data_IF_941737805255
#
_entry.id   IF_941737805255
#
_cell.length_a   1.000
_cell.length_b   1.000
_cell.length_c   1.000
_cell.angle_alpha   90.00
_cell.angle_beta   90.00
_cell.angle_gamma   90.00
#
_symmetry.space_group_name_H-M   'P 1'
#
loop_
_entity.id
_entity.type
_entity.pdbx_description
1 polymer ?
#
# COMPACT_ATOMS: atom_id res chain seq x y z
N UNK A 1 -40.08 -13.61 9.29
CA UNK A 1 -38.80 -13.28 9.40
C UNK A 1 -37.49 -13.89 8.72
N UNK A 2 -37.66 -15.05 8.56
CA UNK A 2 -36.56 -15.98 7.53
C UNK A 2 -36.61 -15.58 5.90
N UNK A 3 -37.83 -15.10 5.50
CA UNK A 3 -38.09 -14.89 4.06
C UNK A 3 -37.32 -13.56 3.69
N UNK A 4 -37.25 -12.61 4.40
CA UNK A 4 -36.19 -10.91 4.27
C UNK A 4 -34.87 -11.31 4.38
N UNK A 5 -34.39 -11.97 5.59
CA UNK A 5 -33.21 -12.46 5.55
C UNK A 5 -32.46 -13.38 3.88
N UNK A 6 -33.09 -13.80 3.86
CA UNK A 6 -33.13 -14.50 2.26
C UNK A 6 -32.95 -14.03 1.20
N UNK A 7 -33.66 -12.78 0.98
CA UNK A 7 -34.00 -11.73 0.06
C UNK A 7 -33.00 -11.05 0.38
N UNK A 8 -32.62 -10.63 1.39
CA UNK A 8 -31.37 -9.22 1.89
C UNK A 8 -29.80 -10.34 1.74
N UNK A 9 -29.96 -11.19 1.56
CA UNK A 9 -28.58 -11.86 1.35
C UNK A 9 -28.28 -12.07 -0.14
N UNK A 10 -29.70 -12.39 -1.39
CA UNK A 10 -29.37 -12.43 -2.50
C UNK A 10 -29.13 -11.15 -3.17
N UNK A 11 -29.93 -10.28 -2.45
CA UNK A 11 -29.66 -8.54 -3.18
C UNK A 11 -28.21 -8.56 -3.14
N UNK A 12 -27.84 -8.13 -1.65
CA UNK A 12 -26.49 -8.16 -1.40
C UNK A 12 -25.53 -8.81 -2.25
N UNK A 13 -25.73 -10.17 -2.76
CA UNK A 13 -24.80 -11.24 -3.65
C UNK A 13 -24.97 -10.35 -4.96
N UNK A 14 -26.05 -10.10 -5.73
CA UNK A 14 -26.20 -9.77 -6.85
C UNK A 14 -25.34 -7.88 -6.60
N UNK A 15 -25.33 -7.15 -5.98
CA UNK A 15 -24.62 -5.92 -5.86
C UNK A 15 -22.72 -6.54 -5.76
N UNK A 16 -22.80 -7.48 -4.86
CA UNK A 16 -21.15 -7.81 -5.06
C UNK A 16 -21.07 -8.50 -6.18
N UNK A 17 -21.41 -8.86 -6.86
CA UNK A 17 -20.88 -9.53 -7.86
C UNK A 17 -20.56 -8.86 -8.95
N UNK A 18 -21.45 -7.74 -9.06
CA UNK A 18 -21.97 -6.24 -9.80
C UNK A 18 -20.59 -5.66 -9.98
N UNK A 19 -19.56 -5.28 -8.51
CA UNK A 19 -18.49 -4.17 -8.16
C UNK A 19 -17.71 -5.31 -7.26
N UNK A 20 -17.72 -6.59 -8.18
CA UNK A 20 -16.65 -7.35 -6.86
C UNK A 20 -15.18 -6.65 -7.50
N UNK A 21 -15.09 -6.20 -8.74
CA UNK A 21 -13.86 -5.89 -9.42
C UNK A 21 -13.60 -3.94 -9.01
N UNK A 22 -14.53 -3.35 -7.99
CA UNK A 22 -13.93 -2.07 -7.56
C UNK A 22 -13.63 -1.91 -5.90
N UNK A 23 -13.76 -3.46 -5.67
CA UNK A 23 -13.53 -3.96 -4.24
C UNK A 23 -11.99 -4.65 -4.43
N UNK A 24 -10.83 -4.72 -5.13
CA UNK A 24 -9.57 -5.68 -5.29
C UNK A 24 -9.47 -5.07 -3.81
N UNK A 25 -9.11 -6.45 -3.37
CA UNK A 25 -8.16 -6.96 -2.14
C UNK A 25 -6.55 -6.56 -2.26
N UNK A 26 -6.13 -5.94 -3.28
CA UNK A 26 -5.01 -5.32 -3.63
C UNK A 26 -4.76 -4.43 -4.83
N UNK A 27 -3.70 -3.48 -4.37
CA UNK A 27 -3.72 -2.18 -5.58
C UNK A 27 -3.87 -2.29 -7.08
N UNK A 28 -4.50 -1.54 -7.69
CA UNK A 28 -4.40 -1.58 -8.75
C UNK A 28 -3.38 -0.86 -9.54
N UNK A 29 -3.22 -1.20 -10.86
CA UNK A 29 -1.63 -0.64 -11.33
C UNK A 29 -2.83 0.10 -12.99
N UNK A 30 -2.19 1.00 -13.12
CA UNK A 30 -2.29 1.16 -14.64
C UNK A 30 -0.97 1.93 -15.15
N UNK A 31 -1.10 1.75 -16.41
CA UNK A 31 -0.15 1.77 -17.84
C UNK A 31 -0.72 2.97 -18.30
N UNK A 32 -1.75 3.36 -18.42
CA UNK A 32 -2.50 4.74 -19.14
C UNK A 32 -1.82 6.53 -18.85
N UNK A 33 -1.06 6.66 -17.86
CA UNK A 33 -0.33 7.66 -17.26
C UNK A 33 0.55 7.08 -16.41
N UNK A 34 2.08 7.91 -16.74
CA UNK A 34 3.05 8.24 -15.90
C UNK A 34 3.37 9.60 -15.28
N UNK A 35 3.42 9.20 -13.87
CA UNK A 35 3.57 10.45 -13.22
C UNK A 35 5.14 11.40 -13.16
N UNK A 36 5.50 12.28 -13.80
CA UNK A 36 6.89 12.70 -14.04
C UNK A 36 7.00 14.24 -12.96
N UNK A 37 8.10 13.78 -12.41
CA UNK A 37 8.02 14.89 -11.18
C UNK A 37 8.99 16.02 -11.67
N UNK A 38 8.79 17.62 -12.38
CA UNK A 38 9.51 18.37 -11.94
C UNK A 38 10.32 19.04 -11.24
N UNK A 39 11.68 18.58 -11.23
CA UNK A 39 13.01 18.96 -9.93
C UNK A 39 12.75 19.92 -10.25
N UNK A 40 12.79 21.26 -11.90
CA UNK A 40 13.66 21.89 -11.94
C UNK A 40 14.66 21.81 -12.02
N UNK A 41 15.80 23.12 -11.26
CA UNK A 41 17.49 22.96 -11.74
C UNK A 41 18.35 22.32 -10.34
N UNK A 42 17.10 22.23 -9.13
CA UNK A 42 17.65 21.20 -8.16
C UNK A 42 18.27 20.47 -7.81
N UNK A 43 19.62 20.19 -7.64
CA UNK A 43 20.70 19.13 -7.62
C UNK A 43 20.01 17.93 -6.49
N UNK A 44 20.28 16.72 -6.94
CA UNK A 44 20.30 15.83 -6.09
C UNK A 44 20.49 16.12 -4.57
N UNK A 45 19.92 15.75 -3.34
CA UNK A 45 20.09 15.56 -2.33
C UNK A 45 20.70 14.47 -1.18
N UNK A 46 21.43 13.87 -0.92
CA UNK A 46 21.90 12.60 0.01
C UNK A 46 21.88 13.26 1.30
N UNK A 47 20.63 12.34 1.82
CA UNK A 47 20.45 12.07 3.58
C UNK A 47 20.95 11.01 4.22
N UNK A 48 21.66 11.03 5.23
CA UNK A 48 22.22 9.26 5.73
C UNK A 48 20.81 9.04 6.46
N UNK A 49 20.78 7.59 6.27
CA UNK A 49 19.00 6.99 6.59
C UNK A 49 19.26 6.82 8.41
N UNK A 50 18.14 7.50 9.02
CA UNK A 50 18.16 6.90 10.20
C UNK A 50 18.13 5.63 10.58
N UNK A 51 18.70 5.29 12.18
CA UNK A 51 18.56 4.11 12.82
C UNK A 51 17.25 3.28 12.68
N UNK A 52 17.33 2.25 12.34
CA UNK A 52 15.94 1.72 12.64
C UNK A 52 16.19 0.98 13.78
N UNK A 53 15.46 0.90 15.31
CA UNK A 53 16.04 0.41 16.44
C UNK A 53 15.67 -1.25 16.08
N UNK A 54 16.65 -1.78 17.13
CA UNK A 54 16.24 -3.65 16.63
C UNK A 54 15.35 -4.03 16.68
N UNK A 55 14.24 -3.80 17.86
CA UNK A 55 12.96 -4.37 18.01
C UNK A 55 11.96 -4.35 16.67
N UNK A 56 12.43 -3.04 15.27
CA UNK A 56 11.24 -3.24 14.70
C UNK A 56 11.98 -3.40 13.27
N UNK A 57 13.29 -3.78 13.30
CA UNK A 57 14.32 -4.10 12.07
C UNK A 57 13.04 -4.99 11.30
N UNK A 58 12.56 -5.98 11.97
CA UNK A 58 11.68 -7.26 11.42
C UNK A 58 10.61 -6.60 11.02
N UNK A 59 9.85 -5.79 11.70
CA UNK A 59 8.72 -5.25 10.66
C UNK A 59 9.56 -4.13 9.94
N UNK A 60 10.35 -3.85 9.41
CA UNK A 60 10.65 -2.75 8.48
C UNK A 60 11.16 -3.65 7.20
N UNK A 61 11.35 -4.74 7.60
CA UNK A 61 12.05 -5.96 6.59
C UNK A 61 11.07 -6.57 6.14
N UNK A 62 9.99 -6.84 6.71
CA UNK A 62 8.99 -7.64 6.23
C UNK A 62 7.85 -6.84 5.27
N UNK A 63 7.44 -5.60 5.63
CA UNK A 63 6.91 -4.47 5.00
C UNK A 63 7.37 -4.43 3.13
N UNK A 64 8.63 -4.02 3.63
CA UNK A 64 9.54 -4.11 2.48
C UNK A 64 9.56 -5.07 1.14
N UNK A 65 9.34 -6.35 1.96
CA UNK A 65 9.24 -7.26 1.09
C UNK A 65 8.04 -7.52 0.84
N UNK A 66 6.96 -7.10 1.28
CA UNK A 66 5.59 -6.90 1.23
C UNK A 66 5.23 -5.86 0.09
N UNK A 67 6.06 -5.29 -0.16
CA UNK A 67 5.88 -4.13 -0.79
C UNK A 67 6.60 -4.62 -2.44
N UNK A 68 7.92 -5.16 -2.22
CA UNK A 68 8.48 -5.66 -3.41
C UNK A 68 7.37 -6.67 -4.41
N UNK A 69 6.99 -8.14 -3.49
CA UNK A 69 5.99 -8.73 -3.88
C UNK A 69 4.88 -8.22 -4.61
N UNK A 70 4.36 -6.79 -4.07
CA UNK A 70 2.84 -6.71 -4.74
C UNK A 70 3.36 -5.43 -6.09
N UNK A 71 4.66 -5.52 -5.81
CA UNK A 71 5.23 -4.28 -7.08
C UNK A 71 5.00 -3.18 -7.07
N UNK A 72 5.01 -2.45 -5.54
CA UNK A 72 4.71 -1.44 -5.52
C UNK A 72 6.49 -0.71 -5.33
N UNK A 73 7.10 -1.35 -4.86
CA UNK A 73 8.37 -0.81 -4.91
C UNK A 73 9.58 -1.76 -5.68
N UNK A 74 10.70 -0.65 -5.91
CA UNK A 74 11.85 -1.33 -6.41
C UNK A 74 13.25 -1.16 -5.83
N UNK A 75 14.38 -2.07 -6.78
CA UNK A 75 15.58 -1.79 -6.46
C UNK A 75 16.09 -0.57 -7.15
N UNK A 76 16.72 0.46 -6.31
CA UNK A 76 17.32 2.03 -6.96
C UNK A 76 18.46 1.96 -6.39
N UNK A 77 19.35 2.76 -7.21
CA UNK A 77 20.72 3.28 -6.27
C UNK A 77 20.60 4.67 -5.77
N UNK A 78 19.21 4.87 -5.56
CA UNK A 78 19.25 6.13 -5.00
C UNK A 78 19.09 6.40 -3.41
N UNK A 79 19.88 7.44 -2.64
CA UNK A 79 19.56 6.91 -1.11
C UNK A 79 18.66 7.92 -0.65
N UNK A 80 17.36 6.95 -0.53
CA UNK A 80 16.25 7.39 0.22
C UNK A 80 16.32 7.16 1.74
N UNK A 81 15.56 7.74 2.60
CA UNK A 81 15.30 7.89 4.11
C UNK A 81 13.95 7.23 4.40
N UNK A 82 13.86 5.88 5.65
CA UNK A 82 13.01 5.72 6.29
C UNK A 82 12.55 6.31 7.18
N UNK A 83 11.61 6.62 8.03
CA UNK A 83 11.31 7.00 8.97
C UNK A 83 10.37 5.92 9.85
N UNK A 84 10.07 5.57 11.03
CA UNK A 84 9.24 4.57 11.88
C UNK A 84 8.61 6.09 12.79
N UNK A 85 6.98 5.68 12.27
CA UNK A 85 5.56 6.85 13.03
C UNK A 85 5.18 5.40 13.49
N UNK A 86 5.13 5.55 15.10
CA UNK A 86 3.86 4.57 15.09
C UNK A 86 2.72 5.00 14.83
N UNK A 87 1.44 4.21 14.08
CA UNK A 87 -0.21 4.41 14.08
C UNK A 87 -0.62 4.61 14.90
N UNK A 88 -1.45 5.91 14.92
CA UNK A 88 -2.72 6.39 15.46
C UNK A 88 -3.45 5.35 16.05
N UNK A 89 -3.68 4.11 15.06
CA UNK A 89 -4.87 3.28 15.46
C UNK A 89 -4.49 1.91 16.18
N UNK A 90 -3.58 1.87 17.29
CA UNK A 90 -2.88 1.16 18.03
C UNK A 90 -3.06 -0.62 17.87
N UNK A 91 -3.51 -0.61 16.45
CA UNK A 91 -2.79 -2.42 16.18
C UNK A 91 -1.57 -2.55 15.82
N UNK A 92 -1.03 -3.06 16.41
CA UNK A 92 0.09 -3.72 16.91
C UNK A 92 0.68 -4.96 15.90
#
# INVERSE_FOLDING_TARGET
MEFRLKNLKRELAEVLRRYITTLPDRLGKTDLVMHEIDTSSNPPVRKKPYRVPAAKRHLVKTRVVKMLEEGIIRPSESNSLIVLVPNIDRTV
#
